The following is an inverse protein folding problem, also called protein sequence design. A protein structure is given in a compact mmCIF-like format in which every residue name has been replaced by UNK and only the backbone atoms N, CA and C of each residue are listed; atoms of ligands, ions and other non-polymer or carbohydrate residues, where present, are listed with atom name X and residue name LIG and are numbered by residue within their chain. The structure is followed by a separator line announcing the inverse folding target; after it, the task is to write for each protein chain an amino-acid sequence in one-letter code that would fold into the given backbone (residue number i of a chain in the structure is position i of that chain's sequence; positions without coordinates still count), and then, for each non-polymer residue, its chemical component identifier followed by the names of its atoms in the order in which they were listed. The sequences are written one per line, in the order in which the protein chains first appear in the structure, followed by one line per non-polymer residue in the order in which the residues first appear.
data_IF_301464205088
#
_entry.id   IF_301464205088
#
_cell.length_a   1.000
_cell.length_b   1.000
_cell.length_c   1.000
_cell.angle_alpha   90.00
_cell.angle_beta   90.00
_cell.angle_gamma   90.00
#
_symmetry.space_group_name_H-M   'P 1'
#
loop_
_entity.id
_entity.type
_entity.pdbx_description
1 polymer ?
#
# COMPACT_ATOMS: atom_id res chain seq x y z
N UNK A 1 6.93 4.81 10.16
CA UNK A 1 6.93 5.01 9.00
C UNK A 1 6.37 6.45 8.70
N UNK A 2 7.22 7.48 8.16
CA UNK A 2 6.08 8.63 7.73
C UNK A 2 6.43 8.60 6.47
N UNK A 3 4.99 8.47 5.48
CA UNK A 3 5.01 9.09 4.06
C UNK A 3 4.34 10.54 4.58
N UNK A 4 5.18 11.31 3.41
CA UNK A 4 5.31 12.70 3.38
C UNK A 4 4.40 13.24 1.99
N UNK A 5 4.77 11.94 1.11
CA UNK A 5 4.34 12.18 -0.25
C UNK A 5 4.22 10.81 -1.08
N UNK A 6 3.22 10.86 -1.99
CA UNK A 6 2.92 9.52 -2.83
C UNK A 6 3.14 9.58 -4.22
N UNK A 7 3.56 8.71 -4.99
CA UNK A 7 4.07 8.97 -6.51
C UNK A 7 3.51 7.64 -6.97
N UNK A 8 2.52 8.30 -8.08
CA UNK A 8 1.81 7.50 -8.87
C UNK A 8 2.38 7.83 -10.65
N UNK A 9 2.53 6.19 -10.70
CA UNK A 9 3.01 5.90 -12.46
C UNK A 9 1.97 5.76 -13.01
N UNK A 10 0.84 6.73 -14.17
CA UNK A 10 0.33 7.09 -15.15
C UNK A 10 -0.33 5.08 -15.17
N UNK A 11 0.37 4.68 -15.65
CA UNK A 11 -0.03 2.80 -16.45
C UNK A 11 -0.45 1.84 -15.07
N UNK A 12 0.71 2.41 -13.93
CA UNK A 12 -0.13 1.72 -12.74
C UNK A 12 -1.17 1.84 -11.94
N UNK A 13 -1.25 2.98 -11.75
CA UNK A 13 -2.62 3.39 -11.11
C UNK A 13 -4.18 3.30 -12.10
N UNK A 14 -3.74 3.19 -13.33
CA UNK A 14 -5.04 2.64 -14.67
C UNK A 14 -4.82 1.51 -14.24
N UNK A 15 -3.98 0.22 -14.14
CA UNK A 15 -4.11 -1.22 -14.00
C UNK A 15 -4.28 -1.28 -12.58
N UNK A 16 -4.50 -0.62 -11.81
CA UNK A 16 -4.95 -0.94 -10.13
C UNK A 16 -6.10 -0.80 -10.32
N UNK A 17 -6.59 0.66 -11.13
CA UNK A 17 -8.22 0.73 -10.98
C UNK A 17 -9.13 -0.57 -12.05
N UNK A 18 -8.59 -0.82 -13.21
CA UNK A 18 -8.99 -1.78 -14.10
C UNK A 18 -9.19 -3.18 -13.42
N UNK A 19 -7.56 -3.68 -12.86
CA UNK A 19 -7.77 -4.99 -12.47
C UNK A 19 -8.78 -5.18 -11.02
N UNK A 20 -8.50 -4.25 -10.07
CA UNK A 20 -8.27 -4.45 -8.53
C UNK A 20 -9.89 -3.83 -7.81
N UNK A 21 -10.09 -2.64 -9.09
CA UNK A 21 -11.04 -1.65 -8.84
C UNK A 21 -10.93 -0.64 -6.92
N UNK A 22 -9.13 -0.62 -7.44
CA UNK A 22 -9.32 0.44 -6.10
C UNK A 22 -8.50 1.84 -6.77
N UNK A 23 -9.22 2.64 -6.49
CA UNK A 23 -8.98 3.93 -6.31
C UNK A 23 -7.55 4.23 -6.21
N UNK A 24 -6.94 5.31 -6.52
CA UNK A 24 -5.62 6.13 -6.01
C UNK A 24 -6.05 6.54 -4.69
N UNK A 25 -6.95 7.74 -4.31
CA UNK A 25 -7.02 8.06 -2.91
C UNK A 25 -7.69 6.90 -2.40
N UNK A 26 -8.30 5.52 -2.36
CA UNK A 26 -8.38 4.44 -1.25
C UNK A 26 -6.94 3.87 -0.63
N UNK A 27 -6.00 3.89 -2.07
CA UNK A 27 -5.07 3.63 -1.87
C UNK A 27 -3.79 4.90 -0.21
N UNK A 28 -4.00 6.02 -0.97
CA UNK A 28 -3.63 7.00 -0.37
C UNK A 28 -4.00 7.22 1.29
N UNK A 29 -5.32 7.00 1.40
CA UNK A 29 -5.97 6.73 2.96
C UNK A 29 -5.26 5.50 3.62
N UNK A 30 -4.40 4.75 2.92
CA UNK A 30 -4.14 3.37 4.14
C UNK A 30 -2.57 3.59 3.78
N UNK A 31 -2.33 4.76 3.08
CA UNK A 31 -0.72 4.76 3.38
C UNK A 31 -0.41 6.29 4.34
N UNK A 32 -1.32 6.97 4.49
CA UNK A 32 -1.47 8.36 5.20
C UNK A 32 -2.24 8.43 6.80
N UNK A 33 -2.72 7.39 7.03
CA UNK A 33 -3.09 6.54 7.81
C UNK A 33 -1.99 6.54 9.10
N UNK A 34 -2.35 5.58 9.20
CA UNK A 34 -1.81 4.65 10.23
C UNK A 34 -1.65 3.14 10.02
N UNK A 35 -0.92 2.72 8.66
CA UNK A 35 -1.10 1.57 8.10
C UNK A 35 0.05 0.39 9.35
N UNK A 36 -0.49 -0.67 9.20
CA UNK A 36 0.54 -2.00 9.22
C UNK A 36 1.39 -2.32 8.25
N UNK A 37 2.61 -1.95 8.39
CA UNK A 37 3.69 -2.27 7.71
C UNK A 37 4.24 -3.56 7.41
N UNK A 38 4.59 -4.74 6.60
CA UNK A 38 5.42 -5.33 6.44
C UNK A 38 6.77 -5.31 5.53
N UNK A 39 7.67 -5.60 5.86
CA UNK A 39 8.49 -5.94 4.87
C UNK A 39 8.19 -7.22 3.68
N UNK A 40 8.29 -7.07 2.71
CA UNK A 40 8.07 -7.66 1.34
C UNK A 40 9.69 -8.56 0.55
N UNK A 41 9.87 -7.81 0.31
CA UNK A 41 11.74 -7.96 -0.21
C UNK A 41 12.80 -6.79 -0.09
N UNK A 42 13.49 -7.10 -0.93
CA UNK A 42 15.02 -6.00 -1.13
C UNK A 42 15.19 -5.55 -2.16
N UNK A 43 14.83 -4.49 -2.57
CA UNK A 43 14.94 -3.59 -3.49
C UNK A 43 16.52 -4.16 -4.70
N UNK A 44 16.25 -3.96 -6.02
CA UNK A 44 17.49 -4.21 -7.03
C UNK A 44 18.26 -3.30 -6.80
N UNK A 45 17.99 -2.10 -5.89
CA UNK A 45 18.62 -0.94 -5.43
C UNK A 45 18.73 -0.17 -4.12
N UNK A 46 19.48 -0.10 -3.14
CA UNK A 46 19.93 -0.15 -1.73
C UNK A 46 18.63 1.14 -1.88
N UNK A 47 17.73 1.23 -0.83
CA UNK A 47 16.90 2.17 -0.39
C UNK A 47 15.46 1.77 -1.15
N UNK A 48 15.21 0.89 -2.16
CA UNK A 48 13.91 0.31 -2.98
C UNK A 48 13.68 -0.79 -2.62
N UNK A 49 13.63 -0.51 -0.92
CA UNK A 49 12.89 -2.29 -0.67
C UNK A 49 11.30 -2.10 -0.66
N UNK A 50 10.72 -2.93 -1.38
CA UNK A 50 9.19 -3.17 -1.19
C UNK A 50 8.98 -3.45 0.26
N UNK A 51 7.74 -2.91 0.20
CA UNK A 51 6.34 -2.88 1.59
C UNK A 51 5.25 -3.22 1.27
N UNK A 52 4.57 -3.62 2.01
CA UNK A 52 3.23 -4.04 1.99
C UNK A 52 2.42 -3.01 3.52
N UNK A 53 1.57 -2.08 3.01
CA UNK A 53 0.98 -1.42 3.94
C UNK A 53 -0.70 -1.94 3.76
N UNK A 54 -1.07 -3.02 5.37
CA UNK A 54 -2.59 -3.11 5.45
C UNK A 54 -2.86 -2.20 5.94
N UNK A 55 -4.65 -2.06 5.31
CA UNK A 55 -5.31 -0.73 6.58
C UNK A 55 -6.66 -1.08 5.92
N UNK A 56 -7.86 -0.42 6.31
CA UNK A 56 -8.93 -0.49 6.33
C UNK A 56 -9.09 1.17 5.91
N UNK A 57 -9.82 1.66 4.74
CA UNK A 57 -10.44 2.50 4.23
C UNK A 57 -11.71 3.13 5.03
N UNK A 58 -11.85 4.12 5.30
CA UNK A 58 -13.14 5.04 5.82
C UNK A 58 -14.14 3.85 5.25
N UNK A 59 -14.57 4.10 4.24
CA UNK A 59 -15.88 3.05 3.55
C UNK A 59 -15.70 1.75 4.15
N UNK A 60 -14.91 1.22 4.57
CA UNK A 60 -14.45 0.09 5.58
C UNK A 60 -13.80 -0.99 4.58
N UNK A 61 -13.55 -0.86 3.55
CA UNK A 61 -12.47 -2.05 2.12
C UNK A 61 -11.03 -2.37 3.30
N UNK A 62 -10.81 -3.31 3.22
CA UNK A 62 -9.35 -3.78 3.88
C UNK A 62 -8.67 -4.25 2.60
N UNK A 63 -7.72 -3.24 2.55
CA UNK A 63 -6.50 -2.94 1.39
C UNK A 63 -5.47 -3.39 1.57
N UNK A 64 -4.63 -3.83 0.71
CA UNK A 64 -3.09 -4.14 0.91
C UNK A 64 -2.64 -3.15 -0.25
N UNK A 65 -1.40 -2.63 0.10
CA UNK A 65 -0.81 -1.54 -0.59
C UNK A 65 0.20 -1.86 -0.64
N UNK A 66 1.24 -2.27 -2.05
CA UNK A 66 2.30 -2.57 -2.08
C UNK A 66 3.22 -1.08 -3.04
N UNK A 67 4.19 -1.22 -1.92
CA UNK A 67 5.22 0.16 -2.29
C UNK A 67 6.17 -0.03 -2.15
N UNK A 68 7.36 1.46 -2.57
CA UNK A 68 8.83 1.23 -2.22
C UNK A 68 8.77 2.24 -1.45
N UNK A 69 9.40 2.42 -0.44
CA UNK A 69 9.46 3.54 0.91
C UNK A 69 10.59 4.45 0.58
N UNK A 70 11.06 5.16 -0.21
CA UNK A 70 12.18 5.83 -0.16
C UNK A 70 12.80 6.79 0.89
N UNK A 71 13.79 7.04 0.90
CA UNK A 71 14.82 8.13 2.13
C UNK A 71 14.02 9.05 2.59
N UNK A 72 13.49 9.73 2.05
CA UNK A 72 12.96 11.04 2.47
C UNK A 72 11.15 10.82 2.52
N UNK A 73 10.89 9.78 2.89
CA UNK A 73 9.26 9.39 3.03
C UNK A 73 8.29 9.34 1.82
N UNK A 74 9.19 9.29 0.86
CA UNK A 74 8.38 9.21 -0.55
C UNK A 74 7.80 7.39 -0.81
N UNK A 75 6.28 7.47 -1.43
CA UNK A 75 5.90 6.14 -1.24
C UNK A 75 5.74 5.92 -2.41
N UNK A 76 6.45 4.79 -3.48
CA UNK A 76 6.08 4.89 -5.03
C UNK A 76 5.11 3.44 -5.02
N UNK A 77 3.96 4.05 -5.44
CA UNK A 77 2.91 2.50 -5.15
C UNK A 77 2.73 1.61 -6.33
N UNK A 78 3.16 0.65 -6.35
CA UNK A 78 3.33 -0.75 -6.99
C UNK A 78 2.52 -1.65 -7.57
N UNK A 79 1.18 -1.65 -6.16
CA UNK A 79 0.09 -2.42 -6.60
C UNK A 79 -0.60 -1.77 -5.21
N UNK A 80 -2.12 -1.92 -5.83
CA UNK A 80 -3.34 -2.34 -4.41
C UNK A 80 -3.93 -2.87 -4.41
N UNK A 81 -4.78 -4.07 -3.84
CA UNK A 81 -6.10 -4.63 -4.22
C UNK A 81 -6.75 -4.51 -2.70
N UNK A 82 -7.66 -5.48 -2.69
CA UNK A 82 -8.06 -6.04 -1.11
C UNK A 82 -7.42 -7.21 -0.82
N UNK A 83 -7.39 -6.96 0.16
CA UNK A 83 -6.76 -8.11 1.40
C UNK A 83 -8.08 -9.65 0.79
N UNK A 84 -7.10 -10.33 1.19
CA UNK A 84 -7.68 -11.98 1.38
C UNK A 84 -7.97 -11.90 2.49
N UNK A 85 -9.06 -13.37 2.53
CA UNK A 85 -9.45 -14.40 4.01
C UNK A 85 -8.43 -14.03 5.02
N UNK A 86 -7.65 -14.41 4.52
CA UNK A 86 -6.35 -14.97 5.61
C UNK A 86 -5.10 -13.57 5.89
N UNK A 87 -5.15 -12.45 4.50
CA UNK A 87 -4.50 -11.02 5.22
C UNK A 87 -5.61 -10.75 6.18
N UNK A 88 -6.52 -10.43 5.74
CA UNK A 88 -7.60 -10.11 6.39
C UNK A 88 -7.85 -10.42 7.88
N UNK A 89 -8.19 -11.80 8.11
CA UNK A 89 -7.69 -12.57 9.47
C UNK A 89 -6.59 -12.07 10.46
N UNK A 90 -5.27 -12.01 9.72
CA UNK A 90 -3.96 -11.49 10.24
C UNK A 90 -3.95 -9.80 10.82
N UNK A 91 -4.68 -9.22 10.15
CA UNK A 91 -4.97 -7.48 10.18
C UNK A 91 -5.67 -7.52 11.36
N UNK A 92 -6.97 -8.44 11.41
CA UNK A 92 -7.60 -8.05 12.69
C UNK A 92 -7.42 -8.48 13.92
N UNK A 93 -6.04 -9.68 13.84
CA UNK A 93 -5.43 -10.71 15.55
C UNK A 93 -5.01 -9.53 16.02
N UNK A 94 -4.88 -8.25 15.79
CA UNK A 94 -3.94 -7.55 17.03
C UNK A 94 -4.34 -6.69 17.70
N UNK A 95 -4.93 -6.05 18.75
CA UNK A 95 -4.93 -4.99 19.37
C UNK A 95 -3.48 -4.15 19.95
#
# INVERSE_FOLDING_TARGET
MIVTRIIWLPDIEDKIIQKHRVLAEEAEEILFGNPRVRFVEKGYRQGEDVYAAYGQTEAGRYLIVFFILKRDGEALVLSARDMDSKERRLYGRKK
#
